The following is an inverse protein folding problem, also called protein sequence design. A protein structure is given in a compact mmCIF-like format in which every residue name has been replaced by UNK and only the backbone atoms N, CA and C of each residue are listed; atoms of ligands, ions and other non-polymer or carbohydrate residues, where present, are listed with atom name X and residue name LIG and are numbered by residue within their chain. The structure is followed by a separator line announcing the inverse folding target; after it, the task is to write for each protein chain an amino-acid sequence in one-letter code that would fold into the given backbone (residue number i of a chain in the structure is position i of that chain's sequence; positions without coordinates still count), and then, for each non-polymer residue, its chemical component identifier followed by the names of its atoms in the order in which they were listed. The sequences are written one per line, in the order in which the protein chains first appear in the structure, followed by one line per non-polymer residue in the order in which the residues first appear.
data_IF_071430827173
#
_entry.id   IF_071430827173
#
_cell.length_a   1.000
_cell.length_b   1.000
_cell.length_c   1.000
_cell.angle_alpha   90.00
_cell.angle_beta   90.00
_cell.angle_gamma   90.00
#
_symmetry.space_group_name_H-M   'P 1'
#
loop_
_entity.id
_entity.type
_entity.pdbx_description
1 polymer ?
#
# COMPACT_ATOMS: atom_id res chain seq x y z
N UNK A 1 -10.05 8.50 -23.00
CA UNK A 1 -10.11 9.26 -22.04
C UNK A 1 -10.21 9.37 -20.86
N UNK A 2 -8.95 10.28 -20.14
CA UNK A 2 -9.00 9.87 -18.53
C UNK A 2 -10.31 10.75 -17.94
N UNK A 3 -10.91 9.92 -16.91
CA UNK A 3 -12.01 10.50 -16.32
C UNK A 3 -11.64 10.95 -14.80
N UNK A 4 -11.40 12.02 -14.76
CA UNK A 4 -11.11 12.77 -13.63
C UNK A 4 -12.35 13.71 -12.70
N UNK A 5 -13.05 14.13 -13.55
CA UNK A 5 -14.74 14.25 -13.18
C UNK A 5 -15.02 13.82 -11.96
N UNK A 6 -15.38 14.21 -10.76
CA UNK A 6 -15.94 13.25 -9.91
C UNK A 6 -17.70 13.18 -10.54
N UNK A 7 -18.51 11.80 -10.43
CA UNK A 7 -19.52 11.27 -10.85
C UNK A 7 -20.80 12.17 -10.55
N UNK A 8 -20.63 13.11 -8.92
CA UNK A 8 -21.73 14.29 -8.73
C UNK A 8 -21.94 14.96 -10.05
N UNK A 9 -20.42 15.13 -10.37
CA UNK A 9 -20.75 16.61 -11.36
C UNK A 9 -21.05 16.13 -12.47
N UNK A 10 -21.50 14.72 -13.07
CA UNK A 10 -21.79 14.65 -14.44
C UNK A 10 -22.89 14.74 -14.53
N UNK A 11 -23.25 15.50 -15.86
CA UNK A 11 -24.21 15.48 -16.73
C UNK A 11 -24.36 14.79 -18.58
N UNK A 12 -25.80 15.01 -18.58
CA UNK A 12 -25.93 14.64 -20.34
C UNK A 12 -24.45 14.77 -20.97
N UNK A 13 -24.66 15.73 -21.35
CA UNK A 13 -23.49 16.45 -22.36
C UNK A 13 -22.18 15.67 -21.64
N UNK A 14 -21.13 15.11 -20.49
CA UNK A 14 -20.44 14.11 -20.90
C UNK A 14 -21.10 13.01 -20.93
N UNK A 15 -22.03 12.38 -20.69
CA UNK A 15 -21.93 10.83 -20.98
C UNK A 15 -22.20 11.15 -22.96
N UNK A 16 -22.26 12.12 -23.48
CA UNK A 16 -22.51 12.27 -25.62
C UNK A 16 -21.26 12.64 -25.52
N UNK A 17 -20.17 12.78 -24.84
CA UNK A 17 -18.74 13.12 -24.91
C UNK A 17 -18.07 11.68 -24.82
N UNK A 18 -18.54 10.99 -23.94
CA UNK A 18 -18.41 9.52 -23.70
C UNK A 18 -18.13 8.51 -25.30
N UNK A 19 -19.98 8.74 -25.55
CA UNK A 19 -20.18 7.70 -26.01
C UNK A 19 -20.19 8.36 -28.03
N UNK A 20 -19.34 9.70 -28.29
CA UNK A 20 -18.83 10.33 -29.33
C UNK A 20 -17.39 10.18 -29.42
N UNK A 21 -16.38 9.54 -28.08
CA UNK A 21 -15.15 9.55 -28.13
C UNK A 21 -15.22 7.86 -28.74
N UNK A 22 -14.17 7.80 -30.42
CA UNK A 22 -14.17 6.23 -30.72
C UNK A 22 -13.09 5.07 -30.06
N UNK A 23 -12.57 5.56 -29.02
CA UNK A 23 -11.67 5.35 -28.18
C UNK A 23 -12.10 4.92 -26.69
N UNK A 24 -12.94 5.23 -26.23
CA UNK A 24 -14.24 4.80 -25.26
C UNK A 24 -14.74 3.14 -25.23
N UNK A 25 -13.30 2.67 -24.54
CA UNK A 25 -13.44 1.34 -24.23
C UNK A 25 -13.24 1.12 -22.97
N UNK A 26 -14.34 0.26 -22.33
CA UNK A 26 -13.93 -0.46 -20.66
C UNK A 26 -12.30 -0.77 -20.41
N UNK A 27 -11.82 -0.30 -19.64
CA UNK A 27 -10.64 0.07 -18.91
C UNK A 27 -10.63 -0.55 -17.50
N UNK A 28 -9.06 0.14 -17.06
CA UNK A 28 -8.70 -0.07 -15.66
C UNK A 28 -9.82 1.22 -14.77
N UNK A 29 -10.21 1.64 -15.05
CA UNK A 29 -10.97 2.88 -14.41
C UNK A 29 -12.60 3.18 -14.77
N UNK A 30 -13.04 2.24 -16.00
CA UNK A 30 -14.28 2.66 -16.32
C UNK A 30 -15.21 0.84 -16.97
N UNK A 31 -16.60 0.62 -16.08
CA UNK A 31 -17.13 -0.12 -16.85
C UNK A 31 -18.60 0.32 -17.15
N UNK A 32 -18.96 -0.27 -18.31
CA UNK A 32 -20.92 -0.24 -18.49
C UNK A 32 -21.55 -1.35 -18.52
N UNK A 33 -22.37 -1.10 -17.68
CA UNK A 33 -23.89 -2.36 -17.54
C UNK A 33 -24.88 -1.95 -18.03
N UNK A 34 -25.68 -2.49 -19.44
CA UNK A 34 -26.99 -2.24 -19.72
C UNK A 34 -28.12 -2.32 -18.56
N UNK A 35 -28.00 -3.47 -17.13
CA UNK A 35 -28.51 -3.07 -16.51
C UNK A 35 -27.78 -3.83 -15.67
N UNK A 36 -28.98 -3.81 -14.33
CA UNK A 36 -27.77 -5.14 -13.01
C UNK A 36 -28.91 -6.11 -13.22
N UNK A 37 -27.86 -6.98 -13.70
CA UNK A 37 -28.32 -8.85 -13.17
C UNK A 37 -29.00 -9.75 -12.24
N UNK A 38 -29.20 -8.77 -10.95
CA UNK A 38 -29.52 -9.10 -9.52
C UNK A 38 -28.51 -9.93 -8.99
N UNK A 39 -26.86 -10.18 -9.77
CA UNK A 39 -26.37 -10.65 -9.21
C UNK A 39 -24.81 -9.89 -8.46
N UNK A 40 -25.53 -10.31 -6.85
CA UNK A 40 -24.70 -9.27 -5.92
C UNK A 40 -23.23 -9.89 -5.70
N UNK A 41 -23.06 -11.07 -5.96
CA UNK A 41 -21.70 -11.48 -6.33
C UNK A 41 -20.67 -10.75 -7.24
N UNK A 42 -21.53 -10.61 -8.16
CA UNK A 42 -20.57 -9.94 -9.78
C UNK A 42 -20.34 -8.60 -9.20
N UNK A 43 -21.71 -8.02 -8.86
CA UNK A 43 -21.12 -6.38 -8.46
C UNK A 43 -20.13 -6.15 -7.16
N UNK A 44 -20.23 -7.22 -6.38
CA UNK A 44 -19.52 -6.88 -4.94
C UNK A 44 -17.77 -7.22 -5.88
N UNK A 45 -17.99 -7.95 -6.92
CA UNK A 45 -16.51 -8.23 -7.24
C UNK A 45 -16.21 -6.97 -8.26
N UNK A 46 -16.84 -6.31 -8.85
CA UNK A 46 -16.46 -5.53 -9.45
C UNK A 46 -15.99 -4.20 -8.79
N UNK A 47 -17.33 -3.99 -7.74
CA UNK A 47 -16.79 -2.87 -6.54
C UNK A 47 -15.19 -3.39 -6.04
N UNK A 48 -15.22 -4.79 -5.25
CA UNK A 48 -13.81 -4.65 -4.52
C UNK A 48 -12.52 -4.60 -5.75
N UNK A 49 -12.61 -5.38 -6.98
CA UNK A 49 -11.48 -4.97 -7.68
C UNK A 49 -11.52 -3.62 -8.34
N UNK A 50 -12.35 -2.18 -8.59
CA UNK A 50 -12.16 -1.06 -8.74
C UNK A 50 -11.44 -0.45 -7.43
N UNK A 51 -11.80 -0.59 -6.05
CA UNK A 51 -11.73 -0.08 -4.60
C UNK A 51 -9.90 -0.53 -4.63
N UNK A 52 -9.58 -2.08 -4.61
CA UNK A 52 -8.38 -2.58 -4.67
C UNK A 52 -7.06 -2.01 -6.52
N UNK A 53 -7.61 -1.07 -7.24
CA UNK A 53 -6.61 -0.78 -8.19
C UNK A 53 -6.27 0.75 -7.63
N UNK A 54 -4.86 1.11 -8.33
CA UNK A 54 -4.16 2.61 -7.43
C UNK A 54 -5.58 3.65 -7.90
N UNK A 55 -6.29 3.47 -8.80
CA UNK A 55 -7.00 4.67 -9.10
C UNK A 55 -8.64 4.89 -8.67
N UNK A 56 -9.10 3.89 -8.36
CA UNK A 56 -10.15 3.34 -8.31
C UNK A 56 -11.42 3.42 -9.44
N UNK A 57 -12.19 3.85 -9.73
CA UNK A 57 -12.77 3.54 -11.19
C UNK A 57 -14.85 4.03 -10.63
N UNK A 58 -14.98 3.79 -11.94
CA UNK A 58 -16.52 4.29 -12.31
C UNK A 58 -17.35 3.29 -13.03
N UNK A 59 -18.86 2.77 -12.34
CA UNK A 59 -19.22 1.83 -12.92
C UNK A 59 -20.83 2.46 -13.66
N UNK A 60 -21.03 2.45 -14.87
CA UNK A 60 -22.14 3.40 -15.37
C UNK A 60 -22.80 1.98 -15.68
N UNK A 61 -24.43 2.02 -15.14
CA UNK A 61 -25.26 1.74 -15.61
C UNK A 61 -26.71 2.32 -15.97
N UNK A 62 -27.27 1.27 -17.14
CA UNK A 62 -27.58 2.24 -18.30
C UNK A 62 -26.53 2.68 -19.82
N UNK A 63 -25.62 1.76 -20.07
CA UNK A 63 -24.92 1.87 -21.11
C UNK A 63 -24.80 0.53 -21.60
N UNK A 64 -25.04 0.11 -22.91
CA UNK A 64 -24.65 -1.24 -23.57
C UNK A 64 -23.14 -0.45 -24.44
N UNK A 65 -21.78 -1.41 -23.98
CA UNK A 65 -20.75 -1.05 -24.40
C UNK A 65 -20.43 -1.74 -25.86
N UNK A 66 -20.76 -2.70 -26.00
CA UNK A 66 -20.77 -3.15 -27.73
C UNK A 66 -22.28 -3.36 -28.55
N UNK A 67 -22.81 -2.56 -29.46
CA UNK A 67 -22.06 -1.81 -29.92
C UNK A 67 -23.00 -0.06 -28.73
N UNK A 68 -22.04 0.98 -28.34
CA UNK A 68 -21.69 1.93 -27.63
C UNK A 68 -23.18 3.25 -27.47
N UNK A 69 -24.12 2.29 -26.38
CA UNK A 69 -25.39 2.85 -26.61
C UNK A 69 -25.90 3.23 -25.22
N UNK A 70 -26.36 4.83 -25.39
CA UNK A 70 -27.49 5.49 -23.76
C UNK A 70 -28.44 4.48 -23.90
N UNK A 71 -28.88 3.68 -23.32
CA UNK A 71 -29.86 3.33 -23.24
C UNK A 71 -31.04 3.50 -22.03
N UNK A 72 -30.12 3.45 -21.02
CA UNK A 72 -30.56 4.63 -19.47
C UNK A 72 -31.29 3.20 -18.75
N UNK A 73 -31.53 3.68 -17.72
CA UNK A 73 -32.97 3.14 -16.46
C UNK A 73 -33.58 3.73 -16.34
N UNK A 74 -35.06 3.32 -15.63
CA UNK A 74 -35.71 3.66 -14.95
C UNK A 74 -35.27 4.02 -13.58
N UNK A 75 -36.37 5.22 -13.00
CA UNK A 75 -36.55 6.00 -11.51
C UNK A 75 -36.10 4.91 -10.65
N UNK A 76 -36.98 3.81 -10.69
CA UNK A 76 -37.23 2.63 -10.05
C UNK A 76 -36.31 1.87 -9.79
N UNK A 77 -35.68 1.68 -11.02
CA UNK A 77 -34.42 1.11 -11.02
C UNK A 77 -33.48 1.35 -10.48
N UNK A 78 -33.06 3.05 -10.43
CA UNK A 78 -32.12 3.62 -10.17
C UNK A 78 -32.02 3.39 -8.43
N UNK A 79 -33.38 3.48 -7.91
CA UNK A 79 -33.50 3.55 -6.20
C UNK A 79 -33.49 2.14 -5.90
N UNK A 80 -33.59 1.09 -6.62
CA UNK A 80 -33.48 -0.62 -6.07
C UNK A 80 -31.78 -1.10 -6.42
N UNK A 81 -30.73 -0.07 -7.30
CA UNK A 81 -29.74 -0.34 -7.39
C UNK A 81 -29.22 0.50 -6.20
N UNK A 82 -29.40 1.78 -5.95
CA UNK A 82 -29.07 2.64 -4.74
C UNK A 82 -28.87 1.82 -3.86
N UNK A 83 -30.26 1.03 -2.87
CA UNK A 83 -30.68 0.37 -2.16
C UNK A 83 -29.67 -1.45 -1.92
N UNK A 84 -29.68 -1.94 -3.38
CA UNK A 84 -28.42 -2.65 -3.45
C UNK A 84 -26.56 -2.09 -3.17
N UNK A 85 -26.47 -1.59 -3.46
CA UNK A 85 -25.08 -1.00 -3.55
C UNK A 85 -25.20 -0.37 -1.73
N UNK A 86 -26.14 0.28 -0.96
CA UNK A 86 -25.62 0.29 -0.36
C UNK A 86 -26.04 -1.12 1.01
N UNK A 87 -26.84 -1.85 0.72
CA UNK A 87 -26.58 -2.91 1.14
C UNK A 87 -25.69 -3.98 0.95
N UNK A 88 -24.88 -4.33 -0.44
CA UNK A 88 -23.32 -4.64 -0.77
C UNK A 88 -22.22 -4.23 0.15
N UNK A 89 -22.21 -3.13 -0.11
CA UNK A 89 -21.07 -2.15 1.16
C UNK A 89 -21.09 -2.70 2.11
N UNK A 90 -22.11 -2.81 2.89
CA UNK A 90 -22.26 -2.98 4.74
C UNK A 90 -22.31 -4.60 5.31
N UNK A 91 -22.07 -5.44 3.32
CA UNK A 91 -22.39 -6.89 3.65
C UNK A 91 -20.81 -7.66 3.01
N UNK A 92 -20.41 -8.56 3.31
CA UNK A 92 -19.48 -9.24 2.98
C UNK A 92 -18.13 -9.02 2.47
N UNK A 93 -17.92 -7.55 2.29
CA UNK A 93 -17.08 -6.61 2.05
C UNK A 93 -15.90 -6.49 3.05
N UNK A 94 -14.97 -7.15 3.55
CA UNK A 94 -13.92 -6.61 4.62
C UNK A 94 -12.53 -6.21 3.69
N UNK A 95 -11.97 -5.43 4.38
CA UNK A 95 -12.57 -4.10 5.78
C UNK A 95 -13.67 -3.14 5.43
N UNK A 96 -14.46 -2.81 5.57
CA UNK A 96 -15.52 -1.74 5.47
C UNK A 96 -14.80 -1.09 4.14
N UNK A 97 -15.69 -0.79 3.22
CA UNK A 97 -14.82 0.26 2.14
C UNK A 97 -14.87 1.66 2.72
N UNK A 98 -13.57 2.31 2.66
CA UNK A 98 -13.44 3.66 2.97
C UNK A 98 -12.51 4.37 2.41
N UNK A 99 -12.82 5.11 1.75
CA UNK A 99 -14.69 5.86 1.81
C UNK A 99 -15.17 4.89 1.01
N UNK A 100 -16.90 5.31 0.96
CA UNK A 100 -17.81 4.15 0.64
C UNK A 100 -18.10 4.67 -0.92
N UNK A 101 -18.55 4.11 -1.99
CA UNK A 101 -19.01 4.43 -2.99
C UNK A 101 -19.82 5.31 -3.27
N UNK A 102 -19.77 6.25 -4.27
CA UNK A 102 -21.25 7.38 -3.83
C UNK A 102 -21.56 7.22 -6.03
N UNK A 103 -22.55 7.30 -5.48
CA UNK A 103 -23.97 6.80 -6.81
C UNK A 103 -24.83 8.61 -7.23
N UNK A 104 -24.83 8.61 -8.67
CA UNK A 104 -25.07 9.54 -8.97
C UNK A 104 -26.02 9.59 -10.47
N UNK A 105 -27.38 9.76 -10.40
CA UNK A 105 -28.40 9.24 -11.47
C UNK A 105 -28.18 10.50 -12.24
N UNK A 106 -27.70 10.48 -13.39
CA UNK A 106 -27.61 11.57 -14.18
C UNK A 106 -28.96 11.40 -15.67
N UNK A 107 -29.02 12.13 -15.98
CA UNK A 107 -30.97 12.48 -16.52
C UNK A 107 -30.31 12.08 -17.92
N UNK A 108 -30.98 11.47 -18.56
CA UNK A 108 -30.64 11.27 -20.10
C UNK A 108 -31.71 11.89 -20.87
N UNK A 109 -32.87 11.28 -21.33
CA UNK A 109 -34.21 11.87 -21.49
C UNK A 109 -35.31 10.95 -21.23
N UNK A 110 -36.45 11.59 -20.81
CA UNK A 110 -37.88 10.56 -20.77
C UNK A 110 -37.81 9.57 -19.58
N UNK A 111 -37.41 10.71 -18.13
CA UNK A 111 -36.98 9.94 -16.92
C UNK A 111 -36.40 8.39 -17.28
N UNK A 112 -35.64 8.31 -18.12
CA UNK A 112 -34.22 7.79 -17.87
C UNK A 112 -33.30 8.21 -17.82
N UNK A 113 -32.33 7.34 -16.75
CA UNK A 113 -31.08 7.42 -16.73
C UNK A 113 -29.85 6.83 -16.77
N UNK A 114 -28.89 6.93 -16.40
CA UNK A 114 -27.45 6.62 -16.51
C UNK A 114 -27.33 6.49 -15.07
N UNK A 115 -27.35 5.30 -14.10
CA UNK A 115 -26.63 5.31 -12.65
C UNK A 115 -25.26 5.33 -12.47
N UNK A 116 -24.30 6.39 -11.95
CA UNK A 116 -23.28 6.60 -12.62
C UNK A 116 -22.33 6.03 -10.80
N UNK A 117 -21.83 5.28 -10.54
CA UNK A 117 -21.17 4.85 -9.00
C UNK A 117 -19.99 5.01 -9.29
N UNK A 118 -19.26 5.70 -8.82
CA UNK A 118 -17.96 6.54 -7.94
C UNK A 118 -17.04 5.01 -7.03
N UNK A 119 -16.42 4.31 -7.56
CA UNK A 119 -15.36 3.41 -6.00
C UNK A 119 -14.27 4.18 -6.71
N UNK A 120 -13.79 4.86 -5.17
CA UNK A 120 -12.48 5.20 -4.85
C UNK A 120 -11.13 3.71 -4.25
N UNK A 121 -9.85 4.63 -4.71
CA UNK A 121 -8.94 3.25 -4.57
C UNK A 121 -8.81 3.18 -2.86
N UNK A 122 -8.32 2.33 -2.70
CA UNK A 122 -7.67 2.29 -1.05
C UNK A 122 -6.91 2.67 -0.93
N UNK A 123 -6.65 2.98 0.52
CA UNK A 123 -5.40 3.97 0.90
C UNK A 123 -4.44 2.87 1.53
N UNK A 124 -5.11 1.77 2.25
CA UNK A 124 -3.94 0.81 2.45
C UNK A 124 -4.44 -0.79 2.61
N UNK A 125 -3.64 -1.41 2.64
CA UNK A 125 -4.16 -3.12 3.06
C UNK A 125 -5.31 -3.52 1.19
N UNK A 126 -5.86 -4.60 1.80
CA UNK A 126 -6.97 -4.86 0.39
C UNK A 126 -7.98 -5.37 1.04
N UNK A 127 -8.79 -4.94 -0.17
CA UNK A 127 -10.13 -5.09 0.50
C UNK A 127 -10.62 -6.43 0.02
N UNK A 128 -11.16 -7.62 0.14
CA UNK A 128 -11.76 -8.82 0.28
C UNK A 128 -13.22 -8.94 0.38
N UNK A 129 -13.52 -10.10 0.03
CA UNK A 129 -15.14 -10.65 -0.14
C UNK A 129 -15.03 -11.85 0.55
N UNK A 130 -16.04 -11.68 1.71
CA UNK A 130 -15.99 -12.90 2.21
C UNK A 130 -16.98 -14.08 2.00
N UNK A 131 -16.53 -15.31 1.48
CA UNK A 131 -17.63 -16.53 1.28
C UNK A 131 -18.81 -16.25 1.56
N UNK A 132 -18.93 -16.33 2.98
CA UNK A 132 -19.58 -16.84 3.62
C UNK A 132 -19.97 -16.02 4.61
N UNK A 133 -21.88 -15.17 5.24
CA UNK A 133 -21.64 -14.24 6.07
C UNK A 133 -21.98 -15.40 7.35
N UNK A 134 -22.85 -16.06 7.73
CA UNK A 134 -22.64 -17.05 8.65
C UNK A 134 -21.43 -17.53 9.81
N UNK A 135 -21.32 -16.49 10.98
CA UNK A 135 -20.28 -16.85 11.52
C UNK A 135 -20.13 -18.60 11.97
N UNK A 136 -21.00 -19.42 11.76
CA UNK A 136 -20.75 -21.11 12.07
C UNK A 136 -20.91 -21.82 11.23
N UNK A 137 -20.42 -20.91 9.75
CA UNK A 137 -20.26 -21.53 8.95
C UNK A 137 -18.54 -21.88 8.11
N UNK A 138 -17.97 -23.02 8.28
CA UNK A 138 -16.29 -23.01 7.72
C UNK A 138 -15.87 -22.25 7.12
N UNK A 139 -16.70 -21.31 6.06
CA UNK A 139 -16.34 -20.88 5.14
C UNK A 139 -16.27 -19.02 5.42
N UNK A 140 -16.79 -18.86 6.35
CA UNK A 140 -17.21 -17.84 6.93
C UNK A 140 -15.67 -16.89 7.07
N UNK A 141 -14.69 -17.60 7.37
CA UNK A 141 -13.06 -16.88 7.07
C UNK A 141 -12.52 -17.03 6.16
N UNK A 142 -13.15 -17.55 5.38
CA UNK A 142 -12.62 -17.71 3.87
C UNK A 142 -12.95 -16.38 3.04
N UNK A 143 -11.75 -15.74 2.27
CA UNK A 143 -12.11 -14.60 1.14
C UNK A 143 -11.46 -14.95 0.03
N UNK A 144 -12.39 -13.94 -0.70
CA UNK A 144 -11.45 -14.03 -1.93
C UNK A 144 -11.55 -12.62 -2.78
N UNK A 145 -10.18 -12.55 -3.32
CA UNK A 145 -9.09 -11.33 -3.47
C UNK A 145 -9.85 -11.21 -4.72
N UNK A 146 -9.70 -9.78 -5.14
CA UNK A 146 -9.71 -9.43 -6.56
C UNK A 146 -9.60 -8.31 -7.12
N UNK A 147 -8.76 -8.15 -7.99
CA UNK A 147 -8.15 -6.50 -8.48
C UNK A 147 -8.47 -6.72 -9.95
N UNK A 148 -8.34 -4.81 -10.70
CA UNK A 148 -8.27 -5.13 -11.89
C UNK A 148 -7.39 -5.35 -12.77
N UNK A 149 -7.10 -5.81 -13.67
CA UNK A 149 -6.32 -6.32 -14.86
C UNK A 149 -6.15 -5.94 -16.08
N UNK A 150 -5.37 -4.75 -16.95
CA UNK A 150 -6.02 -4.85 -18.41
C UNK A 150 -7.75 -5.05 -18.86
N UNK A 151 -7.98 -3.98 -18.09
CA UNK A 151 -9.79 -3.46 -18.19
C UNK A 151 -10.30 -4.55 -17.18
N UNK A 152 -10.23 -6.33 -17.10
CA UNK A 152 -10.73 -7.03 -16.83
C UNK A 152 -10.51 -7.29 -15.06
N UNK A 153 -12.16 -7.59 -14.12
CA UNK A 153 -11.39 -8.38 -13.24
C UNK A 153 -11.04 -9.78 -12.94
N UNK A 154 -9.74 -9.37 -12.13
CA UNK A 154 -8.90 -10.88 -12.01
C UNK A 154 -8.49 -11.21 -10.52
N UNK A 155 -8.92 -12.93 -10.18
CA UNK A 155 -9.54 -13.13 -8.93
C UNK A 155 -7.56 -13.10 -9.09
N UNK A 156 -7.32 -13.30 -7.75
CA UNK A 156 -5.77 -13.45 -7.39
C UNK A 156 -5.38 -14.74 -5.78
N UNK A 157 -3.98 -14.94 -5.66
CA UNK A 157 -3.97 -16.06 -5.07
C UNK A 157 -2.97 -15.19 -3.92
N UNK A 158 -3.30 -16.30 -2.78
CA UNK A 158 -2.84 -15.80 -1.26
C UNK A 158 -1.37 -14.93 -1.74
N UNK A 159 -0.37 -15.70 -2.19
CA UNK A 159 1.35 -15.22 -2.16
C UNK A 159 0.70 -14.16 -3.25
N UNK A 160 -0.05 -13.41 -4.37
CA UNK A 160 -0.34 -12.61 -4.54
C UNK A 160 -0.66 -11.25 -4.39
N UNK A 161 -1.67 -11.79 -2.63
CA UNK A 161 -2.11 -10.83 -1.91
C UNK A 161 -0.43 -10.11 -1.08
N UNK A 162 -0.17 -11.15 -0.60
CA UNK A 162 1.12 -10.88 0.29
C UNK A 162 1.93 -10.20 -0.57
N UNK A 163 2.30 -10.43 -2.02
CA UNK A 163 3.14 -9.37 -2.45
C UNK A 163 2.18 -8.19 -3.04
N UNK A 164 1.38 -7.92 -3.08
CA UNK A 164 0.18 -6.88 -4.04
C UNK A 164 0.22 -5.65 -2.13
N UNK A 165 0.02 -6.51 -1.11
CA UNK A 165 -0.08 -5.87 0.47
C UNK A 165 1.86 -5.31 0.57
N UNK A 166 2.59 -5.50 0.19
CA UNK A 166 4.04 -5.48 0.40
C UNK A 166 4.34 -4.08 -0.49
N UNK A 167 4.09 -4.24 -1.85
CA UNK A 167 4.02 -3.64 -2.69
C UNK A 167 3.11 -1.65 -2.61
N UNK A 168 1.76 -1.94 -1.90
CA UNK A 168 0.58 -0.70 -1.85
C UNK A 168 1.03 -0.83 -0.21
N UNK A 169 2.33 -1.30 0.57
CA UNK A 169 2.05 -0.88 2.12
C UNK A 169 2.42 0.45 1.88
N UNK A 170 1.85 2.00 2.35
CA UNK A 170 2.00 3.14 2.58
C UNK A 170 3.21 3.05 3.96
N UNK A 171 3.02 2.12 4.51
CA UNK A 171 4.36 2.41 6.11
C UNK A 171 5.43 2.00 5.40
N UNK A 172 6.18 2.03 4.11
CA UNK A 172 7.37 1.54 3.39
C UNK A 172 8.49 2.53 3.67
N UNK A 173 8.88 2.36 4.96
CA UNK A 173 10.06 3.19 5.75
C UNK A 173 11.36 1.36 4.96
N UNK A 174 11.55 3.13 3.98
CA UNK A 174 13.30 2.22 3.18
C UNK A 174 14.47 2.67 4.55
N UNK A 175 14.73 1.18 4.72
CA UNK A 175 16.06 1.21 5.97
C UNK A 175 17.08 0.82 5.29
N UNK A 176 18.21 1.15 4.79
CA UNK A 176 19.32 0.74 3.99
C UNK A 176 20.85 1.11 4.79
N UNK A 177 21.13 0.03 4.92
CA UNK A 177 22.38 -0.45 5.65
C UNK A 177 23.73 -0.53 4.57
N UNK A 178 24.42 0.43 4.89
CA UNK A 178 25.91 1.04 3.85
C UNK A 178 26.95 0.95 4.55
N UNK A 179 28.12 0.30 4.03
CA UNK A 179 29.49 0.57 4.61
C UNK A 179 30.16 1.44 3.91
N UNK A 180 31.08 2.63 4.64
CA UNK A 180 31.54 3.52 3.93
C UNK A 180 32.94 3.45 4.64
N UNK A 181 33.97 4.31 3.64
CA UNK A 181 35.05 4.15 4.19
C UNK A 181 35.19 5.87 4.94
N UNK A 182 35.78 5.86 5.83
CA UNK A 182 35.49 7.39 6.74
C UNK A 182 36.57 8.15 6.17
N UNK A 183 35.75 9.42 5.31
CA UNK A 183 35.92 10.49 4.88
C UNK A 183 35.79 11.69 5.62
N UNK A 184 35.17 11.88 6.93
CA UNK A 184 34.57 12.92 7.51
C UNK A 184 35.26 13.35 8.81
N UNK A 185 36.44 11.92 9.52
CA UNK A 185 37.47 12.44 10.20
C UNK A 185 38.53 12.96 10.13
N UNK A 186 39.51 14.13 10.34
CA UNK A 186 41.03 14.15 9.96
C UNK A 186 41.71 13.24 10.40
N UNK A 187 41.85 12.86 11.56
CA UNK A 187 42.50 12.54 11.99
C UNK A 187 42.24 10.15 12.18
N UNK A 188 41.37 10.12 11.62
CA UNK A 188 41.18 8.52 11.51
C UNK A 188 40.36 8.38 9.89
N UNK A 189 41.51 8.26 9.33
CA UNK A 189 41.15 8.55 7.29
C UNK A 189 40.98 7.25 7.03
N UNK A 190 41.14 6.57 7.36
CA UNK A 190 41.09 4.95 6.72
C UNK A 190 40.40 3.82 7.51
N UNK A 191 39.47 4.20 8.09
CA UNK A 191 38.49 3.35 9.16
C UNK A 191 37.05 3.30 8.53
N UNK A 192 36.53 1.89 8.11
CA UNK A 192 35.15 1.39 7.71
C UNK A 192 33.88 1.92 8.98
N UNK A 193 33.11 2.20 8.16
CA UNK A 193 31.61 2.99 9.09
C UNK A 193 30.92 2.03 8.48
N UNK A 194 29.85 1.53 9.15
CA UNK A 194 28.74 0.53 8.70
C UNK A 194 27.37 2.16 9.22
N UNK A 195 26.87 2.51 8.45
CA UNK A 195 25.87 3.31 8.36
C UNK A 195 24.29 2.62 8.09
N UNK A 196 23.61 3.46 8.93
CA UNK A 196 22.01 2.55 8.76
C UNK A 196 21.36 4.37 8.32
N UNK A 197 20.44 4.26 7.08
CA UNK A 197 19.88 5.45 6.46
C UNK A 197 18.24 4.75 6.68
N UNK A 198 17.67 5.42 7.42
CA UNK A 198 16.53 5.34 7.68
C UNK A 198 15.80 6.42 6.98
N UNK A 199 14.89 6.30 5.45
CA UNK A 199 14.41 7.19 4.95
C UNK A 199 12.38 6.98 4.73
N UNK A 200 12.08 7.79 5.83
CA UNK A 200 10.44 8.11 5.53
C UNK A 200 9.73 8.41 4.21
N UNK A 201 9.02 7.11 3.53
CA UNK A 201 8.75 7.30 2.43
C UNK A 201 6.96 7.27 2.40
N UNK A 202 7.01 7.16 3.77
CA UNK A 202 5.52 7.19 4.18
C UNK A 202 4.80 8.73 4.29
N UNK A 203 2.77 9.01 3.93
CA UNK A 203 2.84 10.22 4.31
C UNK A 203 2.26 10.91 5.36
N UNK A 204 2.67 9.88 6.45
CA UNK A 204 2.21 9.84 7.83
C UNK A 204 3.59 10.12 8.48
N UNK A 205 4.53 11.09 9.25
CA UNK A 205 5.29 11.06 9.91
C UNK A 205 5.53 10.59 10.98
N UNK A 206 7.05 10.00 11.06
CA UNK A 206 7.35 8.88 12.40
C UNK A 206 8.25 9.40 12.95
N UNK A 207 8.42 9.08 14.10
CA UNK A 207 9.21 9.53 15.27
C UNK A 207 10.51 8.04 15.42
N UNK A 208 11.30 8.50 14.85
CA UNK A 208 12.81 7.50 15.68
C UNK A 208 12.76 8.00 16.84
N UNK A 209 13.24 6.52 17.46
CA UNK A 209 13.54 6.47 18.96
C UNK A 209 15.20 6.36 19.49
N UNK A 210 15.45 5.45 18.60
CA UNK A 210 16.47 4.40 18.29
C UNK A 210 16.70 4.00 17.22
N UNK A 211 18.36 4.01 16.80
CA UNK A 211 18.77 2.72 15.38
C UNK A 211 19.61 1.85 15.89
N UNK A 212 20.06 1.08 15.18
CA UNK A 212 20.79 -0.03 15.63
C UNK A 212 21.34 -1.01 14.66
N UNK A 213 21.84 -2.11 15.32
CA UNK A 213 21.78 -3.84 14.02
C UNK A 213 21.55 -4.11 14.31
N UNK A 214 20.50 -5.32 14.34
CA UNK A 214 20.21 -7.02 14.84
C UNK A 214 21.25 -7.87 14.06
N UNK A 215 22.34 -8.35 14.86
CA UNK A 215 23.33 -9.25 14.63
C UNK A 215 22.36 -10.95 14.42
N UNK A 216 22.42 -11.40 13.91
CA UNK A 216 21.96 -12.74 13.23
C UNK A 216 23.06 -13.36 14.30
N UNK A 217 23.00 -14.20 15.66
CA UNK A 217 23.89 -15.53 15.43
C UNK A 217 23.17 -16.82 15.17
N UNK A 218 24.03 -17.78 14.67
CA UNK A 218 24.11 -19.35 14.59
C UNK A 218 22.91 -20.36 15.53
N UNK A 219 22.68 -19.30 16.98
CA UNK A 219 21.29 -20.00 18.08
C UNK A 219 19.57 -19.08 17.53
N UNK A 220 19.44 -18.72 16.47
CA UNK A 220 18.41 -17.97 16.27
C UNK A 220 17.52 -16.92 17.42
N UNK A 221 18.59 -16.61 18.00
CA UNK A 221 18.77 -15.77 19.07
C UNK A 221 19.12 -14.47 18.51
N UNK A 222 18.84 -13.13 17.36
CA UNK A 222 19.49 -12.68 17.14
C UNK A 222 19.63 -11.16 18.15
N UNK A 223 20.78 -10.45 17.90
CA UNK A 223 20.81 -9.83 18.88
C UNK A 223 20.49 -8.30 18.46
N UNK A 224 19.73 -7.05 19.42
CA UNK A 224 19.80 -5.93 18.75
C UNK A 224 21.17 -4.93 19.51
N UNK A 225 22.21 -4.45 18.77
CA UNK A 225 22.94 -3.53 19.15
C UNK A 225 23.23 -1.88 18.80
N UNK A 226 22.20 -1.44 19.76
CA UNK A 226 21.32 0.67 19.16
C UNK A 226 23.00 1.23 19.45
N UNK A 227 23.31 1.94 18.67
CA UNK A 227 24.04 3.18 18.30
C UNK A 227 23.56 3.94 19.28
N UNK A 228 24.41 4.36 19.82
CA UNK A 228 24.28 5.46 20.55
C UNK A 228 24.16 6.93 19.91
N UNK A 229 22.84 7.57 20.72
CA UNK A 229 22.76 8.66 20.00
C UNK A 229 23.88 10.14 20.20
N UNK A 230 23.94 11.26 19.34
CA UNK A 230 25.53 12.25 19.04
C UNK A 230 25.25 12.48 20.96
N UNK A 231 24.51 12.94 21.76
CA UNK A 231 24.58 13.93 23.20
C UNK A 231 25.07 13.22 23.84
N UNK A 232 25.68 11.48 23.71
CA UNK A 232 26.50 10.79 24.40
C UNK A 232 28.08 10.82 24.59
N UNK A 233 28.47 10.33 23.24
CA UNK A 233 29.90 10.35 22.90
C UNK A 233 29.86 11.14 21.90
N UNK A 234 31.86 11.74 21.95
CA UNK A 234 32.42 12.60 21.00
C UNK A 234 32.34 12.32 19.70
N UNK A 235 32.84 10.76 19.44
CA UNK A 235 33.04 9.80 18.14
C UNK A 235 31.42 9.88 17.78
N UNK A 236 29.84 9.94 18.34
CA UNK A 236 29.01 10.06 17.78
C UNK A 236 28.21 11.15 17.37
N UNK A 237 29.02 12.21 16.78
CA UNK A 237 28.49 13.61 16.96
C UNK A 237 27.80 14.13 15.97
N UNK A 238 28.13 12.66 14.63
CA UNK A 238 27.35 13.03 13.27
C UNK A 238 26.29 11.94 13.43
N UNK A 239 26.04 11.63 14.00
CA UNK A 239 25.09 10.68 13.82
C UNK A 239 23.22 11.35 13.88
N UNK A 240 22.16 11.71 13.30
CA UNK A 240 20.97 11.84 13.42
C UNK A 240 20.48 12.07 15.25
N UNK A 241 20.33 13.17 16.14
CA UNK A 241 20.22 13.60 17.41
C UNK A 241 18.46 12.61 17.43
N UNK A 242 18.45 12.02 18.38
CA UNK A 242 17.67 11.09 18.69
C UNK A 242 16.44 11.65 20.15
N UNK A 243 15.33 11.61 20.27
CA UNK A 243 14.09 10.99 19.31
C UNK A 243 13.85 12.39 18.17
N UNK A 244 14.04 11.97 16.81
CA UNK A 244 13.43 12.55 15.58
C UNK A 244 12.26 12.36 14.93
N UNK A 245 11.76 13.20 14.18
CA UNK A 245 10.13 13.44 13.90
C UNK A 245 10.55 13.45 12.31
N UNK A 246 10.84 12.25 11.53
CA UNK A 246 10.86 11.82 10.10
C UNK A 246 9.44 12.41 9.04
N UNK A 247 9.28 13.85 8.51
CA UNK A 247 7.96 13.81 7.63
C UNK A 247 8.48 12.89 6.34
N UNK A 248 7.56 12.89 4.97
CA UNK A 248 7.52 11.87 3.89
C UNK A 248 9.22 12.93 3.11
N UNK A 249 10.06 11.77 2.64
CA UNK A 249 11.52 12.37 2.65
C UNK A 249 12.44 12.36 3.42
N UNK A 250 11.99 12.49 4.68
CA UNK A 250 13.30 12.61 5.63
C UNK A 250 14.04 11.89 5.96
N UNK A 251 15.17 11.95 5.85
CA UNK A 251 16.29 11.14 6.37
C UNK A 251 17.27 11.31 7.54
N UNK A 252 16.77 10.11 8.59
CA UNK A 252 18.07 9.95 9.99
C UNK A 252 19.13 8.76 9.43
N UNK A 253 20.52 9.40 9.74
CA UNK A 253 21.34 8.54 9.74
C UNK A 253 22.33 7.68 10.80
N UNK A 254 22.88 7.11 10.99
CA UNK A 254 23.50 6.80 12.22
C UNK A 254 24.97 6.22 11.83
N UNK A 255 25.78 6.19 12.44
CA UNK A 255 27.34 5.52 11.60
C UNK A 255 27.84 5.08 12.94
N UNK A 256 28.38 3.66 12.97
CA UNK A 256 28.63 3.03 13.67
C UNK A 256 30.38 2.50 13.24
N UNK A 257 31.35 2.93 14.12
CA UNK A 257 32.87 2.43 13.66
C UNK A 257 32.50 0.90 13.78
N UNK A 258 33.71 0.22 12.60
CA UNK A 258 33.96 -0.82 12.45
C UNK A 258 34.58 -1.59 13.60
N UNK A 259 35.74 -0.47 14.19
CA UNK A 259 36.47 -0.83 15.54
C UNK A 259 35.33 -1.14 16.83
N UNK A 260 34.38 -0.66 16.97
CA UNK A 260 33.53 -0.84 18.05
C UNK A 260 33.09 -2.15 17.67
N UNK A 261 32.49 -2.03 16.46
CA UNK A 261 31.65 -3.31 16.44
C UNK A 261 32.66 -4.31 16.42
N UNK A 262 33.45 -4.52 16.32
CA UNK A 262 34.61 -5.73 16.80
C UNK A 262 35.32 -6.26 18.12
N UNK A 263 35.16 -4.87 18.83
CA UNK A 263 35.02 -4.75 20.17
C UNK A 263 33.85 -5.74 20.92
N UNK A 264 32.41 -5.11 21.00
CA UNK A 264 31.21 -5.52 20.53
C UNK A 264 30.93 -7.07 20.68
N UNK A 265 31.48 -7.37 19.47
CA UNK A 265 31.56 -9.11 19.04
C UNK A 265 32.14 -10.23 19.75
N UNK A 266 33.25 -9.38 19.83
CA UNK A 266 34.13 -10.09 20.49
C UNK A 266 33.63 -10.43 22.66
N UNK A 267 33.22 -9.61 23.25
CA UNK A 267 32.84 -9.38 24.24
C UNK A 267 31.43 -10.25 24.01
N UNK A 268 30.81 -10.49 23.26
CA UNK A 268 29.44 -11.16 22.94
C UNK A 268 30.02 -13.18 22.38
N UNK A 269 31.43 -13.20 21.94
CA UNK A 269 31.55 -14.05 21.75
C UNK A 269 31.03 -14.82 20.29
N UNK A 270 30.91 -13.80 19.42
CA UNK A 270 30.24 -13.85 18.57
C UNK A 270 31.54 -13.59 17.56
N UNK A 271 31.73 -14.45 16.32
CA UNK A 271 32.77 -14.63 15.35
C UNK A 271 32.42 -13.91 13.99
N UNK A 272 32.73 -13.70 12.54
CA UNK A 272 32.35 -12.78 11.18
C UNK A 272 32.81 -14.86 10.69
N UNK A 273 31.78 -14.73 9.92
CA UNK A 273 30.94 -14.02 8.97
C UNK A 273 29.86 -13.64 10.17
N UNK A 274 29.15 -12.53 10.11
CA UNK A 274 27.73 -12.52 10.44
C UNK A 274 26.83 -11.92 9.44
N UNK A 275 25.38 -12.48 9.94
CA UNK A 275 24.06 -11.24 8.63
C UNK A 275 23.98 -10.07 9.87
N UNK A 276 23.99 -9.08 9.25
CA UNK A 276 23.17 -8.03 10.31
C UNK A 276 22.06 -7.54 9.16
N UNK A 277 21.22 -6.76 10.36
CA UNK A 277 19.73 -6.32 9.57
C UNK A 277 19.79 -4.41 10.30
N UNK A 278 19.56 -3.40 9.38
CA UNK A 278 19.86 -2.01 10.24
C UNK A 278 18.53 -2.11 10.74
N UNK A 279 18.14 -1.38 11.96
CA UNK A 279 16.62 -1.43 12.67
C UNK A 279 16.70 0.18 13.54
N UNK A 280 15.77 0.14 13.24
CA UNK A 280 14.99 1.61 13.73
C UNK A 280 13.49 1.12 14.79
N UNK A 281 13.77 2.00 15.60
CA UNK A 281 12.47 1.75 16.28
C UNK A 281 11.98 2.85 16.36
N UNK A 282 10.39 3.17 16.29
CA UNK A 282 9.14 3.73 16.44
C UNK A 282 8.30 3.38 17.45
N UNK A 283 7.25 4.58 18.05
CA UNK A 283 6.24 3.98 18.89
C UNK A 283 5.27 3.04 18.10
N UNK A 284 5.57 2.51 16.92
CA UNK A 284 4.78 1.71 16.13
C UNK A 284 5.47 0.41 16.22
N UNK A 285 6.57 0.36 16.60
CA UNK A 285 7.51 -1.15 16.56
C UNK A 285 8.54 -1.19 16.10
N UNK A 286 9.49 -2.29 16.08
CA UNK A 286 10.41 -2.27 15.26
C UNK A 286 11.12 -2.55 13.75
N UNK A 287 11.66 -1.73 12.80
CA UNK A 287 11.81 -2.07 11.61
C UNK A 287 12.75 -2.25 11.10
N UNK A 288 13.32 -3.28 9.59
CA UNK A 288 14.41 -3.72 9.62
C UNK A 288 14.58 -3.51 8.39
N UNK A 289 16.25 -3.21 7.63
CA UNK A 289 16.65 -3.59 6.48
C UNK A 289 16.95 -5.21 6.19
N UNK A 290 17.18 -5.20 4.36
CA UNK A 290 17.52 -5.90 4.26
C UNK A 290 18.63 -6.59 4.92
N UNK A 291 18.50 -8.14 4.86
CA UNK A 291 19.83 -8.63 5.18
C UNK A 291 21.30 -8.28 4.76
N UNK A 292 22.73 -8.29 5.33
CA UNK A 292 23.56 -7.73 4.77
C UNK A 292 24.81 -8.79 5.87
N UNK A 293 25.61 -9.72 4.61
CA UNK A 293 26.70 -10.09 5.47
C UNK A 293 28.06 -9.64 5.51
N UNK A 294 28.68 -9.46 6.72
CA UNK A 294 29.87 -9.11 7.30
C UNK A 294 30.82 -9.96 7.42
N UNK A 295 31.52 -9.97 5.76
CA UNK A 295 33.37 -10.70 6.23
C UNK A 295 34.41 -9.93 6.68
N UNK A 296 35.29 -10.40 7.39
CA UNK A 296 36.52 -10.38 7.15
C UNK A 296 37.08 -9.80 6.05
N UNK A 297 36.56 -10.06 4.81
CA UNK A 297 37.18 -9.80 3.40
C UNK A 297 36.41 -7.96 3.20
N UNK A 298 35.16 -8.26 3.50
CA UNK A 298 34.21 -7.07 3.38
C UNK A 298 34.67 -5.76 4.06
N UNK A 299 35.17 -5.91 6.04
CA UNK A 299 35.62 -4.91 6.92
C UNK A 299 36.71 -4.73 7.06
N UNK A 300 37.86 -5.18 6.38
CA UNK A 300 39.18 -4.59 5.83
C UNK A 300 39.69 -3.76 5.00
#
# INVERSE_FOLDING_TARGET
MRIDKPILGWTKNDLEILQNDPYNLEDMNIEYKKQHNRDLNELRRDIVSFANSEVGGYILYGIRDDPFELIGITRGEVDKLKNTIDHIINHKIDPRLDPPPISHPININNNLYVLGVQVFPKQSGIYAIRRNNNPNNPDFRLYSFWIRSDGCKRQISMEEVNSYIIKTDPYKKHIDVKIHFNTFLPDRSMERLISINAVNKSVRPIIVNSYGFHVEDNNDNGLALFIQSPNRHPDTRFNTPLPIKLQDGDLCSAYYPIKDLREDLAELKITLPITIKGVITTPDGMFYSEEKELSEEIIK
#
